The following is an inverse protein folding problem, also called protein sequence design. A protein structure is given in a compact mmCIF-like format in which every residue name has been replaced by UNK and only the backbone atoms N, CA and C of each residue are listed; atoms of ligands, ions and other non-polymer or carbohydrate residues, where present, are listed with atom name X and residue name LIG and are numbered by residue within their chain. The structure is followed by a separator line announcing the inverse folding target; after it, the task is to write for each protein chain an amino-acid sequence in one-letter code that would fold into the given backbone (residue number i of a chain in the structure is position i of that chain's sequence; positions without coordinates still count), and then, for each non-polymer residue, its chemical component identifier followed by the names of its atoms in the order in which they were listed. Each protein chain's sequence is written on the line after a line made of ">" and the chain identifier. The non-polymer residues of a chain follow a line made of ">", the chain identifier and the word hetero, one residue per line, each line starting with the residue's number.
data_IF_367647442532
#
_entry.id   IF_367647442532
#
_cell.length_a   1.000
_cell.length_b   1.000
_cell.length_c   1.000
_cell.angle_alpha   90.00
_cell.angle_beta   90.00
_cell.angle_gamma   90.00
#
_symmetry.space_group_name_H-M   'P 1'
#
loop_
_entity.id
_entity.type
_entity.pdbx_description
1 polymer ?
#
# COMPACT_ATOMS: atom_id res chain seq x y z
N UNK A 1 -14.17 -11.39 -26.11
CA UNK A 1 -12.74 -11.75 -26.07
C UNK A 1 -12.25 -10.81 -25.80
N UNK A 2 -11.16 -11.73 -24.99
CA UNK A 2 -9.64 -11.04 -24.46
C UNK A 2 -9.17 -10.39 -26.00
N UNK A 3 -8.57 -9.07 -25.76
CA UNK A 3 -7.42 -8.28 -26.73
C UNK A 3 -6.40 -9.09 -27.50
N UNK A 4 -6.61 -9.34 -28.34
CA UNK A 4 -5.44 -9.93 -28.99
C UNK A 4 -4.54 -9.40 -30.42
N UNK A 5 -3.33 -8.69 -29.96
CA UNK A 5 -2.53 -7.81 -30.78
C UNK A 5 -2.54 -8.49 -32.00
N UNK A 6 -2.37 -9.61 -32.21
CA UNK A 6 -2.50 -10.59 -33.93
C UNK A 6 -3.69 -10.21 -34.79
N UNK A 7 -4.61 -9.63 -34.10
CA UNK A 7 -6.13 -9.58 -35.24
C UNK A 7 -6.34 -8.00 -35.12
N UNK A 8 -6.84 -7.89 -36.49
CA UNK A 8 -7.54 -8.50 -37.50
C UNK A 8 -5.81 -8.81 -37.80
N UNK A 9 -5.88 -10.51 -38.55
CA UNK A 9 -4.85 -11.08 -39.33
C UNK A 9 -4.38 -10.32 -40.24
N UNK A 10 -3.22 -10.35 -40.57
CA UNK A 10 -2.14 -9.44 -41.70
C UNK A 10 -3.12 -9.89 -43.11
N UNK A 11 -3.45 -8.57 -44.11
CA UNK A 11 -3.79 -8.90 -45.37
C UNK A 11 -5.31 -9.15 -45.11
N UNK A 12 -5.88 -9.70 -44.18
CA UNK A 12 -7.30 -9.85 -44.17
C UNK A 12 -7.89 -8.56 -44.39
N UNK A 13 -9.46 -8.85 -44.84
CA UNK A 13 -10.35 -7.72 -45.22
C UNK A 13 -10.67 -7.07 -44.22
N UNK A 14 -10.58 -5.55 -44.60
CA UNK A 14 -10.90 -4.80 -43.36
C UNK A 14 -12.14 -4.87 -42.64
N UNK A 15 -12.08 -5.84 -41.39
CA UNK A 15 -13.42 -6.06 -40.67
C UNK A 15 -13.85 -5.11 -39.55
N UNK A 16 -15.38 -3.99 -39.84
CA UNK A 16 -15.65 -3.15 -38.46
C UNK A 16 -16.25 -4.02 -37.60
N UNK A 17 -16.42 -5.26 -37.28
CA UNK A 17 -16.78 -6.34 -36.37
C UNK A 17 -15.55 -6.50 -35.39
N UNK A 18 -14.26 -6.75 -35.96
CA UNK A 18 -13.53 -7.33 -35.94
C UNK A 18 -12.44 -6.34 -34.80
N UNK A 19 -12.48 -5.15 -35.63
CA UNK A 19 -11.79 -3.96 -34.92
C UNK A 19 -12.53 -3.22 -33.76
N UNK A 20 -13.73 -3.39 -34.08
CA UNK A 20 -14.91 -2.77 -32.80
C UNK A 20 -14.46 -3.35 -31.18
N UNK A 21 -14.43 -5.34 -32.02
CA UNK A 21 -14.29 -6.19 -30.62
C UNK A 21 -12.97 -5.99 -30.28
N UNK A 22 -11.97 -5.62 -30.93
CA UNK A 22 -10.14 -5.40 -29.86
C UNK A 22 -10.67 -3.65 -29.47
N UNK A 23 -10.84 -3.28 -29.89
CA UNK A 23 -10.81 -2.02 -28.79
C UNK A 23 -11.78 -1.85 -28.31
N UNK A 24 -13.06 -2.96 -28.21
CA UNK A 24 -14.01 -2.61 -26.58
C UNK A 24 -13.24 -3.49 -25.33
N UNK A 25 -12.34 -4.57 -25.89
CA UNK A 25 -11.27 -5.02 -24.82
C UNK A 25 -10.42 -4.85 -24.54
N UNK A 26 -9.82 -3.34 -25.21
CA UNK A 26 -8.74 -2.93 -24.68
C UNK A 26 -9.45 -1.80 -24.03
N UNK A 27 -10.23 -1.23 -24.11
CA UNK A 27 -10.69 -0.35 -23.36
C UNK A 27 -11.29 -1.09 -21.99
N UNK A 28 -11.74 -2.56 -22.01
CA UNK A 28 -12.10 -3.02 -20.80
C UNK A 28 -10.81 -3.17 -19.69
N UNK A 29 -9.64 -3.39 -20.52
CA UNK A 29 -8.23 -3.95 -19.81
C UNK A 29 -7.74 -2.35 -19.16
N UNK A 30 -7.92 -1.38 -20.21
CA UNK A 30 -7.22 -0.16 -20.10
C UNK A 30 -7.91 0.07 -18.76
N UNK A 31 -9.15 0.37 -18.30
CA UNK A 31 -9.69 0.41 -17.22
C UNK A 31 -9.88 -0.19 -16.07
N UNK A 32 -9.45 -1.60 -15.93
CA UNK A 32 -8.91 -3.03 -14.71
C UNK A 32 -7.62 -2.20 -14.76
N UNK A 33 -7.03 -1.64 -15.30
CA UNK A 33 -5.13 -1.42 -14.99
C UNK A 33 -5.14 -0.33 -13.45
N UNK A 34 -4.60 -0.52 -12.72
CA UNK A 34 -4.33 0.44 -11.92
C UNK A 34 -3.76 2.10 -12.45
N UNK A 35 -3.86 2.67 -12.27
CA UNK A 35 -3.47 4.14 -12.73
C UNK A 35 -2.23 5.00 -11.80
N UNK A 36 -1.30 5.74 -12.26
CA UNK A 36 -0.54 6.52 -11.43
C UNK A 36 -1.03 6.97 -10.42
N UNK A 37 -1.60 7.23 -10.27
CA UNK A 37 -2.52 8.25 -9.51
C UNK A 37 -3.25 6.99 -8.21
N UNK A 38 -3.49 6.21 -8.70
CA UNK A 38 -4.10 4.72 -7.67
C UNK A 38 -2.88 4.61 -7.45
N UNK A 39 -1.75 4.27 -8.02
CA UNK A 39 -0.41 3.62 -7.64
C UNK A 39 0.36 4.82 -6.52
N UNK A 40 0.57 6.21 -6.76
CA UNK A 40 0.85 7.53 -5.95
C UNK A 40 -0.19 7.38 -4.28
N UNK A 41 -1.55 7.46 -4.61
CA UNK A 41 -2.32 7.65 -3.35
C UNK A 41 -2.08 6.46 -2.28
N UNK A 42 -1.97 5.27 -3.28
CA UNK A 42 -1.89 3.47 -2.39
C UNK A 42 -0.46 3.77 -1.47
N UNK A 43 0.98 4.29 -1.98
CA UNK A 43 1.79 4.61 -1.80
C UNK A 43 1.88 5.66 -0.22
N UNK A 44 1.35 6.53 -0.61
CA UNK A 44 0.83 7.76 0.30
C UNK A 44 0.44 7.54 1.31
N UNK A 45 -1.05 6.29 1.08
CA UNK A 45 -1.61 6.25 2.34
C UNK A 45 -0.56 4.83 3.07
N UNK A 46 0.55 4.39 2.69
CA UNK A 46 0.77 3.38 3.24
C UNK A 46 1.86 4.35 3.77
N UNK A 47 2.53 4.91 3.50
CA UNK A 47 3.41 6.19 4.01
C UNK A 47 3.16 6.65 5.22
N UNK A 48 1.88 7.53 4.78
CA UNK A 48 0.89 7.73 6.24
C UNK A 48 0.62 7.32 7.40
N UNK A 49 0.18 5.98 6.91
CA UNK A 49 0.05 4.98 8.55
C UNK A 49 1.36 4.38 8.97
N UNK A 50 2.46 4.48 8.29
CA UNK A 50 4.02 3.66 8.92
C UNK A 50 3.99 4.56 9.27
N UNK A 51 4.37 5.59 9.19
CA UNK A 51 5.38 6.64 10.00
C UNK A 51 4.25 6.90 11.28
N UNK A 52 2.97 7.24 10.90
CA UNK A 52 1.86 7.57 12.44
C UNK A 52 1.99 6.54 13.29
N UNK A 53 2.32 5.29 13.02
CA UNK A 53 1.80 4.21 14.24
C UNK A 53 2.72 4.34 15.28
N UNK A 54 3.51 5.49 15.61
CA UNK A 54 4.31 5.13 16.47
C UNK A 54 3.72 6.93 17.28
N UNK A 55 2.69 7.43 16.46
CA UNK A 55 2.32 8.85 17.51
C UNK A 55 1.29 8.18 18.36
N UNK A 56 0.54 7.12 18.75
CA UNK A 56 -0.54 6.40 19.68
C UNK A 56 0.66 6.32 21.12
N UNK A 57 1.76 5.91 21.10
CA UNK A 57 2.51 5.58 21.88
C UNK A 57 3.35 6.85 22.72
N UNK A 58 2.29 6.95 23.90
CA UNK A 58 2.60 8.04 24.84
C UNK A 58 4.71 7.45 25.50
N UNK A 59 5.28 8.91 25.74
CA UNK A 59 5.83 8.77 26.41
C UNK A 59 6.44 8.39 27.61
N UNK A 60 7.04 7.55 27.91
CA UNK A 60 7.74 7.32 29.48
C UNK A 60 7.62 7.88 30.38
N UNK A 61 7.32 8.82 30.78
CA UNK A 61 7.05 9.68 31.67
C UNK A 61 7.64 9.81 33.11
N UNK A 62 8.88 8.77 33.08
CA UNK A 62 9.82 8.78 34.38
C UNK A 62 11.27 9.55 34.09
N UNK A 63 11.77 10.04 35.36
CA UNK A 63 13.28 10.28 35.47
C UNK A 63 13.72 9.43 36.22
N UNK A 64 15.65 9.79 35.81
CA UNK A 64 16.34 9.07 36.36
C UNK A 64 16.66 9.02 37.62
N UNK A 65 16.76 7.79 38.37
CA UNK A 65 16.75 7.67 39.98
C UNK A 65 18.47 7.35 40.31
N UNK A 66 18.92 7.55 40.91
CA UNK A 66 20.57 7.64 41.74
C UNK A 66 20.27 6.08 41.96
N UNK A 67 19.26 5.27 42.42
CA UNK A 67 19.66 4.09 42.41
C UNK A 67 18.36 3.02 41.93
N UNK A 68 19.30 1.90 41.82
CA UNK A 68 17.79 0.76 40.99
C UNK A 68 16.59 0.92 41.57
N UNK A 69 15.73 0.76 40.59
CA UNK A 69 14.37 0.81 40.83
C UNK A 69 13.82 -0.28 40.08
N UNK A 70 13.40 -1.69 40.78
CA UNK A 70 12.62 -2.55 39.75
C UNK A 70 11.34 -1.98 38.77
N UNK A 71 10.70 -0.94 39.50
CA UNK A 71 9.28 -0.82 38.97
C UNK A 71 9.31 0.08 37.92
N UNK A 72 10.44 0.81 37.93
CA UNK A 72 11.33 1.73 37.07
C UNK A 72 11.53 0.90 35.62
N UNK A 73 11.92 0.19 35.95
CA UNK A 73 12.62 -0.62 34.89
C UNK A 73 11.33 -2.31 34.19
N UNK A 74 10.59 -2.36 34.89
CA UNK A 74 9.22 -2.73 34.52
C UNK A 74 8.48 -1.33 33.22
N UNK A 75 8.66 -0.62 34.25
CA UNK A 75 7.60 0.14 33.08
C UNK A 75 7.89 0.73 31.94
N UNK A 76 9.49 0.84 31.65
CA UNK A 76 10.73 0.90 30.68
C UNK A 76 9.98 -0.46 29.71
N UNK A 77 10.37 -1.42 30.14
CA UNK A 77 10.10 -2.47 29.32
C UNK A 77 9.00 -2.97 28.68
N UNK A 78 7.75 -2.60 29.50
CA UNK A 78 6.31 -2.28 28.93
C UNK A 78 6.06 -1.25 27.73
N UNK A 79 6.97 -0.45 27.97
CA UNK A 79 7.04 0.98 27.08
C UNK A 79 7.48 0.32 25.60
N UNK A 80 8.67 -0.28 25.97
CA UNK A 80 9.47 -0.83 24.76
C UNK A 80 8.45 -2.00 24.07
N UNK A 81 7.35 -2.87 24.48
CA UNK A 81 6.77 -3.61 23.90
C UNK A 81 5.64 -2.83 23.40
N UNK A 82 5.50 -1.89 24.30
CA UNK A 82 3.68 -0.98 23.54
C UNK A 82 4.37 -0.41 21.91
N UNK A 83 5.96 0.42 21.99
CA UNK A 83 6.42 1.03 20.77
C UNK A 83 6.65 -0.43 19.96
N UNK A 84 7.32 -1.27 19.94
CA UNK A 84 7.58 -2.52 19.27
C UNK A 84 5.89 -2.89 18.69
N UNK A 85 5.46 -2.94 19.43
CA UNK A 85 3.89 -3.66 18.70
C UNK A 85 3.55 -2.55 18.05
N UNK A 86 3.18 -1.11 17.81
CA UNK A 86 2.98 0.11 17.37
C UNK A 86 3.44 -0.07 15.95
N UNK A 87 5.19 -0.39 15.75
CA UNK A 87 5.90 0.19 14.74
C UNK A 87 5.95 -1.37 13.54
N UNK A 88 5.34 -2.52 14.43
CA UNK A 88 4.74 -4.01 13.38
C UNK A 88 3.54 -3.79 12.85
N UNK A 89 2.87 -3.08 13.28
CA UNK A 89 1.48 -2.77 12.20
C UNK A 89 1.74 -2.28 11.09
#
# INVERSE_FOLDING_TARGET
>A
MPFDPTKPANNSPASSAEMRSQLTSLNADMQQRATQADLANAIANALAQTSANSNGVSTLGQGADGSYNQSQMQDLINKVDELINALRR
#
